data_IF_032650963764
#
_entry.id   IF_032650963764
#
_cell.length_a   1.000
_cell.length_b   1.000
_cell.length_c   1.000
_cell.angle_alpha   90.00
_cell.angle_beta   90.00
_cell.angle_gamma   90.00
#
_symmetry.space_group_name_H-M   'P 1'
#
loop_
_entity.id
_entity.type
_entity.pdbx_description
1 polymer ?
#
# COMPACT_ATOMS: atom_id res chain seq x y z
N UNK A 1 -5.29 -6.31 2.58
CA UNK A 1 -4.96 -4.50 2.61
C UNK A 1 -4.12 -4.49 3.30
N UNK A 2 -3.16 -3.78 2.44
CA UNK A 2 -1.94 -2.98 3.11
C UNK A 2 -2.88 -2.14 4.50
N UNK A 3 -1.49 -1.48 5.06
CA UNK A 3 -1.85 -0.68 5.84
C UNK A 3 -1.36 1.23 4.98
N UNK A 4 -2.02 1.90 4.50
CA UNK A 4 -2.17 2.88 3.65
C UNK A 4 -1.75 4.30 4.40
N UNK A 5 -0.34 4.64 4.30
CA UNK A 5 -0.13 5.97 5.64
C UNK A 5 -0.27 7.27 4.69
N UNK A 6 -0.52 8.44 5.14
CA UNK A 6 -0.62 9.56 4.39
C UNK A 6 0.72 10.48 4.88
N UNK A 7 0.84 11.38 4.37
CA UNK A 7 1.80 11.94 4.19
C UNK A 7 2.68 12.53 6.04
N UNK A 8 1.59 12.75 6.60
CA UNK A 8 1.69 12.93 8.40
C UNK A 8 2.20 11.42 9.01
N UNK A 9 1.14 10.41 8.85
CA UNK A 9 1.35 9.58 9.53
C UNK A 9 2.78 9.48 8.84
N UNK A 10 3.20 8.89 7.92
CA UNK A 10 4.48 8.18 7.58
C UNK A 10 5.61 8.89 7.88
N UNK A 11 5.68 10.01 8.46
CA UNK A 11 6.69 11.01 9.29
C UNK A 11 6.45 10.31 10.50
N UNK A 12 5.48 10.05 11.17
CA UNK A 12 5.31 9.56 12.80
C UNK A 12 6.00 8.13 12.51
N UNK A 13 5.74 7.22 11.27
CA UNK A 13 5.91 5.99 11.30
C UNK A 13 7.69 5.51 10.91
N UNK A 14 8.08 6.70 10.38
CA UNK A 14 9.42 6.32 10.38
C UNK A 14 10.27 7.27 11.73
N UNK A 15 10.11 7.46 12.62
CA UNK A 15 10.45 8.99 13.85
C UNK A 15 11.19 7.69 14.47
N UNK A 16 12.32 7.78 14.89
CA UNK A 16 12.80 6.73 15.65
C UNK A 16 12.91 7.01 16.88
N UNK A 17 12.63 8.22 17.43
CA UNK A 17 12.02 9.13 18.64
C UNK A 17 10.62 8.69 19.34
N UNK A 18 9.89 8.50 18.07
CA UNK A 18 8.53 7.93 18.56
C UNK A 18 9.24 6.31 19.24
N UNK A 19 8.91 6.08 20.45
CA UNK A 19 8.92 4.69 21.13
C UNK A 19 7.74 4.51 21.66
N UNK A 20 6.36 5.08 22.15
CA UNK A 20 5.49 4.57 22.16
C UNK A 20 4.14 3.72 21.42
N UNK A 21 4.72 2.52 21.89
CA UNK A 21 3.30 1.87 20.79
C UNK A 21 2.73 2.08 20.50
N UNK A 22 2.16 2.68 21.36
CA UNK A 22 0.31 3.19 20.80
C UNK A 22 0.23 4.30 19.95
N UNK A 23 0.80 5.13 19.42
CA UNK A 23 1.26 6.40 18.40
C UNK A 23 1.44 5.22 17.43
N UNK A 24 2.27 4.72 17.21
CA UNK A 24 2.33 3.77 15.74
C UNK A 24 1.02 2.50 15.87
N UNK A 25 0.46 2.16 16.48
CA UNK A 25 -0.82 1.26 16.21
C UNK A 25 -1.76 2.06 16.15
N UNK A 26 -2.10 3.00 16.83
CA UNK A 26 -3.11 4.04 16.12
C UNK A 26 -2.97 4.28 14.67
N UNK A 27 -2.38 4.01 13.78
CA UNK A 27 -2.01 4.33 12.24
C UNK A 27 -2.12 3.13 11.98
N UNK A 28 -2.59 2.21 12.45
CA UNK A 28 -2.84 0.86 11.54
C UNK A 28 -4.29 0.51 11.12
N UNK A 29 -4.91 1.84 10.71
CA UNK A 29 -6.25 1.60 10.10
C UNK A 29 -6.25 1.04 8.69
N UNK A 30 -7.46 0.69 8.19
CA UNK A 30 -8.04 0.96 7.16
C UNK A 30 -7.87 1.54 6.10
N UNK A 31 -7.30 2.00 4.96
CA UNK A 31 -7.35 3.07 3.66
C UNK A 31 -8.74 3.00 3.57
N UNK A 32 -9.20 4.27 3.17
CA UNK A 32 -11.19 4.45 2.59
C UNK A 32 -10.38 3.91 1.26
N UNK A 33 -12.00 3.18 0.68
CA UNK A 33 -11.82 2.20 -0.29
C UNK A 33 -12.60 3.25 -1.21
N UNK A 34 -13.00 3.86 -1.13
CA UNK A 34 -13.49 5.37 -1.80
C UNK A 34 -12.29 6.01 -2.51
N UNK A 35 -11.25 6.43 -1.83
CA UNK A 35 -9.78 6.58 -2.30
C UNK A 35 -8.95 5.48 -3.50
N UNK A 36 -9.52 4.60 -3.56
CA UNK A 36 -8.79 3.57 -4.43
C UNK A 36 -9.47 3.04 -5.54
N UNK A 37 -8.92 2.61 -6.53
CA UNK A 37 -9.07 2.03 -7.56
C UNK A 37 -8.84 0.52 -8.12
N UNK A 38 -9.33 -0.59 -8.31
CA UNK A 38 -8.70 -1.34 -8.71
C UNK A 38 -9.72 -2.47 -10.20
N UNK A 39 -8.72 -2.49 -10.61
CA UNK A 39 -8.97 -3.18 -12.35
C UNK A 39 -8.19 -4.58 -12.28
N UNK A 40 -8.96 -5.03 -13.48
CA UNK A 40 -8.04 -7.10 -13.71
C UNK A 40 -6.70 -6.27 -14.21
N UNK A 41 -6.06 -7.80 -14.16
CA UNK A 41 -4.70 -7.04 -15.12
C UNK A 41 -4.73 -8.74 -15.59
N UNK A 42 -3.53 -8.84 -16.34
CA UNK A 42 -2.87 -10.08 -17.04
C UNK A 42 -2.46 -10.98 -15.69
N UNK A 43 -2.42 -12.31 -16.02
CA UNK A 43 -2.32 -13.54 -14.98
C UNK A 43 -0.42 -13.90 -15.23
N UNK A 44 -0.17 -13.18 -16.26
CA UNK A 44 1.09 -12.44 -16.36
C UNK A 44 2.28 -12.41 -15.12
N UNK A 45 1.66 -11.57 -14.32
CA UNK A 45 1.89 -11.00 -12.76
C UNK A 45 2.24 -11.98 -11.60
N UNK A 46 1.32 -12.71 -12.13
CA UNK A 46 1.31 -14.51 -11.54
C UNK A 46 3.33 -15.22 -11.33
N UNK A 47 3.80 -14.92 -12.25
CA UNK A 47 5.67 -15.51 -12.14
C UNK A 47 6.90 -14.05 -11.86
N UNK A 48 7.19 -14.21 -10.84
CA UNK A 48 7.86 -13.16 -10.43
C UNK A 48 8.77 -13.41 -11.58
N UNK A 49 9.05 -13.94 -12.68
CA UNK A 49 10.09 -14.19 -13.75
C UNK A 49 9.29 -12.74 -14.49
N UNK A 50 8.27 -12.29 -14.75
CA UNK A 50 7.75 -11.57 -15.23
C UNK A 50 7.93 -9.79 -14.54
N UNK A 51 9.04 -8.85 -14.53
CA UNK A 51 8.84 -7.70 -14.64
C UNK A 51 8.98 -6.27 -15.90
N UNK A 52 7.82 -6.46 -16.37
CA UNK A 52 7.51 -5.78 -17.46
C UNK A 52 6.60 -4.76 -17.63
N UNK A 53 5.88 -3.81 -17.78
CA UNK A 53 4.38 -2.68 -17.73
C UNK A 53 3.34 -3.88 -17.74
N UNK A 54 3.17 -4.40 -19.13
CA UNK A 54 2.13 -5.92 -19.08
C UNK A 54 1.90 -6.12 -17.37
N UNK A 55 2.70 -6.64 -16.81
CA UNK A 55 2.29 -6.71 -15.35
C UNK A 55 1.33 -6.34 -14.68
N UNK A 56 1.15 -4.77 -15.22
CA UNK A 56 0.08 -3.62 -14.73
C UNK A 56 -0.99 -3.10 -15.36
N UNK A 57 -0.84 -3.30 -16.86
CA UNK A 57 -1.78 -2.69 -17.24
C UNK A 57 -3.38 -3.58 -17.38
N UNK A 58 -4.09 -2.65 -17.49
CA UNK A 58 -5.40 -2.66 -17.50
C UNK A 58 -6.09 -3.53 -18.80
N UNK A 59 -6.77 -5.03 -18.11
CA UNK A 59 -7.44 -6.08 -19.49
C UNK A 59 -8.49 -5.24 -19.93
N UNK A 60 -8.54 -5.12 -21.26
CA UNK A 60 -9.42 -4.66 -22.03
C UNK A 60 -11.00 -5.62 -21.79
#
# INVERSE_FOLDING_TARGET
>A
MPVILDNPAQMAWLDPDVTEPKIVTALLQPFPSELMEGYDVSTLVNSPANDRPECIEALE
#
